data_IF_162932375037
#
_entry.id   IF_162932375037
#
_cell.length_a   1.000
_cell.length_b   1.000
_cell.length_c   1.000
_cell.angle_alpha   90.00
_cell.angle_beta   90.00
_cell.angle_gamma   90.00
#
_symmetry.space_group_name_H-M   'P 1'
#
loop_
_entity.id
_entity.type
_entity.pdbx_description
1 polymer ?
#
# COMPACT_ATOMS: atom_id res chain seq x y z
N UNK A 1 -36.96 52.35 19.04
CA UNK A 1 -36.67 52.81 17.68
C UNK A 1 -37.48 51.23 17.13
N UNK A 2 -38.01 51.70 15.77
CA UNK A 2 -39.28 50.38 15.81
C UNK A 2 -38.88 49.72 14.06
N UNK A 3 -38.93 49.07 13.95
CA UNK A 3 -38.50 48.07 12.74
C UNK A 3 -39.53 48.79 11.55
N UNK A 4 -39.01 49.04 10.67
CA UNK A 4 -39.52 49.37 9.36
C UNK A 4 -40.33 48.52 8.16
N UNK A 5 -41.21 48.74 7.23
CA UNK A 5 -41.62 47.54 6.16
C UNK A 5 -39.91 47.58 5.10
N UNK A 6 -39.78 48.64 4.81
CA UNK A 6 -37.83 48.36 4.27
C UNK A 6 -37.45 47.45 4.68
N UNK A 7 -37.06 47.70 6.12
CA UNK A 7 -36.16 46.78 6.81
C UNK A 7 -36.69 45.06 7.12
N UNK A 8 -38.02 45.26 6.90
CA UNK A 8 -38.94 43.56 6.69
C UNK A 8 -38.16 43.44 5.33
N UNK A 9 -38.27 44.12 4.08
CA UNK A 9 -38.36 43.67 3.03
C UNK A 9 -36.88 42.93 2.86
N UNK A 10 -35.89 43.90 2.91
CA UNK A 10 -34.21 43.69 2.96
C UNK A 10 -34.09 42.33 4.30
N UNK A 11 -34.68 41.74 5.20
CA UNK A 11 -34.62 40.71 6.10
C UNK A 11 -34.96 39.53 4.81
N UNK A 12 -36.21 40.01 4.14
CA UNK A 12 -36.70 38.66 2.77
C UNK A 12 -36.05 38.32 2.30
N UNK A 13 -35.13 38.92 1.71
CA UNK A 13 -33.76 39.33 0.60
C UNK A 13 -32.64 39.18 1.17
N UNK A 14 -31.95 38.97 2.23
CA UNK A 14 -31.15 38.46 2.98
C UNK A 14 -31.12 37.24 3.42
N UNK A 15 -31.97 36.95 4.47
CA UNK A 15 -32.55 35.21 4.87
C UNK A 15 -32.68 34.15 4.18
N UNK A 16 -31.91 32.96 4.15
CA UNK A 16 -32.32 31.85 3.42
C UNK A 16 -33.35 31.30 4.35
N UNK A 17 -34.52 30.76 3.37
CA UNK A 17 -35.33 30.40 3.86
C UNK A 17 -35.75 28.35 3.44
N UNK A 18 -36.14 27.39 4.10
CA UNK A 18 -36.25 26.45 4.28
C UNK A 18 -36.09 25.81 2.86
N UNK A 19 -36.47 26.12 1.87
CA UNK A 19 -36.08 25.54 0.68
C UNK A 19 -35.45 25.49 -0.15
N UNK A 20 -33.97 27.09 0.63
CA UNK A 20 -32.48 26.97 0.58
C UNK A 20 -31.76 25.72 1.12
N UNK A 21 -32.56 25.44 2.35
CA UNK A 21 -31.38 24.65 3.06
C UNK A 21 -31.74 23.21 2.82
N UNK A 22 -32.69 22.91 1.93
CA UNK A 22 -33.40 21.44 1.81
C UNK A 22 -31.92 20.74 0.23
N UNK A 23 -30.73 21.63 -0.23
CA UNK A 23 -30.12 21.46 -0.98
C UNK A 23 -29.00 21.16 -0.40
N UNK A 24 -28.65 21.17 0.89
CA UNK A 24 -27.51 21.10 1.71
C UNK A 24 -27.17 19.71 2.21
N UNK A 25 -26.86 18.71 1.89
CA UNK A 25 -26.41 17.31 2.77
C UNK A 25 -26.66 17.88 4.58
N UNK A 26 -27.71 16.81 5.00
CA UNK A 26 -27.72 16.60 6.81
C UNK A 26 -26.19 16.26 7.43
N UNK A 27 -26.06 16.97 8.87
CA UNK A 27 -24.73 16.14 9.08
C UNK A 27 -25.13 14.68 9.04
N UNK A 28 -26.05 13.82 9.44
CA UNK A 28 -26.62 12.69 9.55
C UNK A 28 -26.16 12.00 8.32
N UNK A 29 -26.72 12.31 7.15
CA UNK A 29 -25.94 11.88 5.63
C UNK A 29 -24.85 12.39 5.52
N UNK A 30 -23.98 13.29 6.33
CA UNK A 30 -22.15 13.17 6.19
C UNK A 30 -22.07 11.80 7.38
N UNK A 31 -22.49 11.53 8.67
CA UNK A 31 -21.81 10.59 9.30
C UNK A 31 -21.78 9.27 8.80
N UNK A 32 -23.50 8.96 8.10
CA UNK A 32 -23.56 7.76 7.27
C UNK A 32 -22.81 7.28 6.44
N UNK A 33 -22.21 8.22 5.19
CA UNK A 33 -21.21 8.33 4.25
C UNK A 33 -19.56 8.14 5.12
N UNK A 34 -19.69 8.58 6.12
CA UNK A 34 -18.28 8.18 6.66
C UNK A 34 -18.17 7.08 7.06
N UNK A 35 -19.13 6.49 7.67
CA UNK A 35 -19.17 5.33 8.07
C UNK A 35 -19.24 4.06 7.09
N UNK A 36 -19.49 4.21 5.66
CA UNK A 36 -19.51 3.26 4.87
C UNK A 36 -18.37 3.22 4.28
N UNK A 37 -17.79 4.48 3.94
CA UNK A 37 -16.06 4.76 3.68
C UNK A 37 -15.37 4.24 4.82
N UNK A 38 -15.07 4.46 5.61
CA UNK A 38 -15.02 3.45 6.68
C UNK A 38 -15.12 1.97 6.55
N UNK A 39 -16.19 1.11 6.71
CA UNK A 39 -16.33 0.14 6.72
C UNK A 39 -15.60 -1.05 5.17
N UNK A 40 -15.80 -0.06 4.38
CA UNK A 40 -15.27 -0.15 3.07
C UNK A 40 -13.71 -0.44 3.30
N UNK A 41 -13.29 0.68 3.35
CA UNK A 41 -11.96 1.19 3.82
C UNK A 41 -10.79 0.06 4.69
N UNK A 42 -11.84 -0.48 5.97
CA UNK A 42 -11.32 -1.88 6.89
C UNK A 42 -11.12 -3.01 5.90
N UNK A 43 -12.33 -3.24 5.37
CA UNK A 43 -12.72 -4.43 4.20
C UNK A 43 -11.32 -4.88 3.64
N UNK A 44 -11.05 -3.50 2.07
CA UNK A 44 -9.69 -3.38 1.70
C UNK A 44 -8.86 -3.73 2.11
N UNK A 45 -8.18 -2.83 3.28
CA UNK A 45 -7.31 -3.11 3.63
C UNK A 45 -7.16 -4.57 4.59
N UNK A 46 -7.63 -5.35 5.29
CA UNK A 46 -7.91 -6.51 5.54
C UNK A 46 -7.41 -7.44 4.31
N UNK A 47 -8.51 -7.43 3.20
CA UNK A 47 -7.97 -8.42 2.15
C UNK A 47 -6.27 -7.70 1.30
N UNK A 48 -5.73 -6.71 1.42
CA UNK A 48 -4.77 -6.23 1.07
C UNK A 48 -3.54 -6.93 1.79
N UNK A 49 -3.95 -6.49 3.32
CA UNK A 49 -2.67 -7.55 3.99
C UNK A 49 -2.70 -9.01 4.24
N UNK A 50 -4.11 -9.49 4.38
CA UNK A 50 -4.20 -10.94 3.54
C UNK A 50 -3.31 -11.43 2.37
N UNK A 51 -2.84 -10.79 1.46
CA UNK A 51 -3.14 -11.04 0.02
C UNK A 51 -1.32 -10.44 -0.17
N UNK A 52 -0.96 -9.75 0.90
CA UNK A 52 0.60 -8.93 1.19
C UNK A 52 1.92 -9.82 2.26
N UNK A 53 0.84 -10.10 3.21
CA UNK A 53 1.71 -11.25 4.47
C UNK A 53 2.75 -12.57 3.34
N UNK A 54 1.79 -13.46 2.54
CA UNK A 54 2.60 -14.47 2.12
C UNK A 54 3.53 -14.14 1.10
N UNK A 55 3.53 -12.76 0.59
CA UNK A 55 4.43 -12.43 -0.70
C UNK A 55 5.73 -11.49 0.39
N UNK A 56 5.47 -11.15 1.49
CA UNK A 56 6.31 -10.89 2.19
C UNK A 56 7.23 -11.84 2.82
N UNK A 57 6.64 -12.93 3.34
CA UNK A 57 7.04 -14.17 4.10
C UNK A 57 8.07 -14.87 2.83
N UNK A 58 7.76 -15.01 1.46
CA UNK A 58 8.35 -15.70 0.52
C UNK A 58 9.58 -14.45 0.37
N UNK A 59 9.21 -13.61 0.28
CA UNK A 59 10.62 -12.38 -0.09
C UNK A 59 11.51 -12.64 0.97
N UNK A 60 11.37 -12.38 2.22
CA UNK A 60 12.04 -12.76 3.28
C UNK A 60 12.79 -14.29 3.20
N UNK A 61 12.71 -15.13 3.17
CA UNK A 61 12.50 -16.51 2.99
C UNK A 61 13.72 -16.32 2.07
N UNK A 62 13.65 -16.16 0.49
CA UNK A 62 14.22 -16.25 -0.80
C UNK A 62 15.46 -15.62 -0.76
N UNK A 63 15.52 -14.42 0.13
CA UNK A 63 16.76 -13.58 0.84
C UNK A 63 17.72 -14.27 1.76
N UNK A 64 17.36 -14.94 2.64
CA UNK A 64 17.95 -15.92 3.81
C UNK A 64 18.44 -17.27 2.44
N UNK A 65 17.79 -17.97 1.72
CA UNK A 65 18.55 -19.39 1.00
C UNK A 65 19.52 -18.58 -0.10
N UNK A 66 18.95 -17.17 -0.46
CA UNK A 66 20.19 -16.90 -1.42
C UNK A 66 21.51 -16.52 -0.39
N UNK A 67 21.72 -16.27 0.35
CA UNK A 67 22.68 -15.92 1.47
C UNK A 67 23.88 -17.54 1.08
N UNK A 68 22.63 -18.08 1.53
CA UNK A 68 23.31 -19.75 1.95
C UNK A 68 23.69 -20.50 0.24
N UNK A 69 23.18 -19.82 -0.28
CA UNK A 69 23.25 -20.71 -1.86
C UNK A 69 24.68 -19.97 -2.99
N UNK A 70 24.26 -18.69 -2.40
CA UNK A 70 25.82 -17.96 -2.65
C UNK A 70 26.74 -18.24 -2.12
N UNK A 71 26.81 -18.67 -1.02
CA UNK A 71 28.26 -18.81 0.11
C UNK A 71 28.35 -20.46 -0.15
N UNK A 72 27.87 -20.91 -0.92
CA UNK A 72 27.81 -22.79 -1.38
C UNK A 72 28.50 -22.74 -2.80
N UNK A 73 27.72 -21.46 -4.07
CA UNK A 73 27.91 -21.27 -5.08
C UNK A 73 29.93 -21.05 -5.08
N UNK A 74 30.20 -20.23 -4.06
CA UNK A 74 31.59 -19.69 -3.88
C UNK A 74 32.70 -21.13 -3.90
N UNK A 75 31.97 -21.78 -2.67
CA UNK A 75 32.97 -23.35 -2.91
C UNK A 75 33.29 -23.46 -3.75
N UNK A 76 31.98 -24.09 -4.40
CA UNK A 76 32.21 -24.82 -5.83
C UNK A 76 32.84 -24.34 -6.75
N UNK A 77 32.77 -23.12 -6.77
CA UNK A 77 33.52 -22.49 -8.02
C UNK A 77 35.17 -22.79 -7.14
N UNK A 78 35.80 -22.70 -6.34
CA UNK A 78 36.87 -22.59 -5.84
C UNK A 78 37.49 -24.06 -5.83
N UNK A 79 36.56 -25.14 -5.59
CA UNK A 79 37.10 -26.72 -6.19
C UNK A 79 37.06 -27.01 -7.94
N UNK A 80 36.15 -26.43 -8.09
CA UNK A 80 36.20 -26.45 -9.66
C UNK A 80 37.84 -25.97 -10.29
N UNK A 81 38.01 -24.46 -10.09
CA UNK A 81 39.10 -23.88 -10.31
C UNK A 81 40.51 -24.69 -9.99
N UNK A 82 40.49 -25.40 -8.59
CA UNK A 82 41.66 -26.19 -8.13
C UNK A 82 41.45 -27.44 -9.03
N UNK A 83 40.47 -28.33 -9.71
CA UNK A 83 40.31 -29.32 -10.04
C UNK A 83 40.89 -28.90 -11.92
N UNK A 84 40.76 -27.59 -12.80
CA UNK A 84 41.21 -27.23 -13.77
C UNK A 84 42.72 -26.85 -13.61
N UNK A 85 42.98 -26.58 -12.54
CA UNK A 85 44.10 -26.29 -12.66
C UNK A 85 45.05 -27.97 -12.42
N UNK A 86 44.58 -28.69 -11.98
CA UNK A 86 45.14 -29.91 -11.52
C UNK A 86 45.13 -31.09 -13.10
N UNK A 87 43.76 -30.92 -13.79
CA UNK A 87 43.81 -31.51 -15.36
C UNK A 87 44.85 -31.05 -16.15
N UNK A 88 45.53 -29.25 -16.22
CA UNK A 88 45.61 -28.64 -16.95
C UNK A 88 47.17 -29.44 -16.84
N UNK A 89 47.98 -29.69 -15.54
CA UNK A 89 48.72 -30.24 -14.96
C UNK A 89 49.08 -31.97 -15.56
N UNK A 90 48.13 -32.58 -15.31
CA UNK A 90 47.87 -33.86 -15.86
C UNK A 90 48.26 -33.99 -17.41
N UNK A 91 47.00 -33.14 -17.96
CA UNK A 91 47.63 -32.65 -19.54
C UNK A 91 49.01 -32.60 -20.03
N UNK A 92 49.51 -31.62 -19.37
CA UNK A 92 50.79 -30.87 -19.69
C UNK A 92 52.07 -32.13 -19.20
N UNK A 93 51.79 -33.25 -18.31
CA UNK A 93 52.23 -34.41 -17.93
C UNK A 93 52.15 -35.50 -18.95
N UNK A 94 51.15 -35.97 -19.82
CA UNK A 94 51.04 -36.92 -20.76
C UNK A 94 51.59 -36.53 -22.20
N UNK A 95 52.17 -35.26 -22.27
CA UNK A 95 53.14 -34.70 -23.44
C UNK A 95 54.35 -34.92 -23.21
#
# INVERSE_FOLDING_TARGET
MAITDPDIKKLKTIFATKDDLKRFATKDELDDLQQEIHEEFQTWKSEFFDKIDPILKEVLDNREERTITNHRLNKHKEVLKNHNKRLHHLEASQV
#
